data_IF_511760259726
#
_entry.id   IF_511760259726
#
_cell.length_a   1.000
_cell.length_b   1.000
_cell.length_c   1.000
_cell.angle_alpha   90.00
_cell.angle_beta   90.00
_cell.angle_gamma   90.00
#
_symmetry.space_group_name_H-M   'P 1'
#
loop_
_entity.id
_entity.type
_entity.pdbx_description
1 polymer ?
#
# COMPACT_ATOMS: atom_id res chain seq x y z
N UNK A 1 27.76 4.14 39.21
CA UNK A 1 27.89 4.97 38.16
C UNK A 1 28.02 2.92 37.18
N UNK A 2 26.94 2.24 37.18
CA UNK A 2 27.45 1.59 36.44
C UNK A 2 27.16 1.17 35.13
N UNK A 3 27.49 1.39 34.13
CA UNK A 3 27.90 1.45 32.40
C UNK A 3 26.54 -0.14 32.35
N UNK A 4 25.56 -0.27 31.67
CA UNK A 4 24.81 -1.12 30.98
C UNK A 4 25.30 -2.21 29.96
N UNK A 5 25.99 -2.30 29.82
CA UNK A 5 26.42 -2.93 28.15
C UNK A 5 25.72 -3.99 27.42
N UNK A 6 24.54 -2.70 27.13
CA UNK A 6 23.40 -3.34 26.11
C UNK A 6 24.64 -4.44 24.84
N UNK A 7 24.63 -5.58 24.99
CA UNK A 7 24.69 -6.50 23.54
C UNK A 7 24.13 -6.51 22.98
N UNK A 8 23.75 -6.37 21.31
CA UNK A 8 22.82 -5.88 20.40
C UNK A 8 22.46 -7.68 20.56
N UNK A 9 21.30 -7.99 20.75
CA UNK A 9 20.80 -9.24 20.18
C UNK A 9 20.21 -9.51 18.53
N UNK A 10 20.91 -10.13 18.09
CA UNK A 10 20.48 -10.88 17.08
C UNK A 10 19.03 -11.05 16.85
N UNK A 11 18.38 -11.18 15.75
CA UNK A 11 16.50 -11.62 16.07
C UNK A 11 16.49 -11.72 14.59
N UNK A 12 15.84 -13.30 14.72
CA UNK A 12 15.73 -13.53 13.34
C UNK A 12 14.22 -13.26 12.78
N UNK A 13 14.82 -12.77 11.88
CA UNK A 13 12.67 -12.58 11.11
C UNK A 13 12.51 -13.43 10.43
N UNK A 14 11.03 -14.04 10.42
CA UNK A 14 10.76 -14.84 9.80
C UNK A 14 10.61 -14.72 8.41
N UNK A 15 10.72 -15.96 7.45
CA UNK A 15 11.04 -15.57 5.98
C UNK A 15 9.30 -14.48 5.27
N UNK A 16 8.55 -14.95 6.28
CA UNK A 16 7.31 -14.82 5.62
C UNK A 16 7.32 -13.15 6.16
N UNK A 17 7.64 -12.81 6.94
CA UNK A 17 7.19 -11.80 7.58
C UNK A 17 6.89 -10.36 7.08
N UNK A 18 7.35 -9.92 5.49
CA UNK A 18 7.36 -9.19 4.31
C UNK A 18 6.14 -9.86 3.54
N UNK A 19 5.45 -10.74 3.47
CA UNK A 19 4.30 -11.73 2.44
C UNK A 19 3.04 -11.02 3.02
N UNK A 20 3.03 -10.50 4.31
CA UNK A 20 1.15 -10.58 4.71
C UNK A 20 1.22 -8.85 3.82
N UNK A 21 -0.35 -8.84 3.51
CA UNK A 21 -0.85 -7.68 2.55
C UNK A 21 -0.40 -7.57 0.85
N UNK A 22 0.38 -9.19 0.84
CA UNK A 22 0.30 -9.04 -1.07
C UNK A 22 -0.83 -10.07 -1.26
N UNK A 23 -0.94 -9.97 -2.75
CA UNK A 23 -1.86 -11.12 -3.68
C UNK A 23 -0.85 -11.52 -4.77
N UNK A 24 -1.13 -12.81 -5.09
CA UNK A 24 -0.01 -13.98 -5.79
C UNK A 24 1.36 -14.40 -5.74
N UNK A 25 1.09 -14.29 -4.49
CA UNK A 25 2.57 -14.86 -3.60
C UNK A 25 3.79 -13.51 -3.77
N UNK A 26 3.30 -12.61 -3.72
CA UNK A 26 4.14 -11.38 -3.24
C UNK A 26 4.62 -10.57 -4.19
N UNK A 27 3.55 -10.69 -5.43
CA UNK A 27 3.77 -10.04 -6.46
C UNK A 27 3.06 -8.65 -6.72
N UNK A 28 1.83 -8.44 -6.25
CA UNK A 28 1.16 -7.14 -5.95
C UNK A 28 0.67 -7.04 -4.64
N UNK A 29 0.61 -5.43 -4.30
CA UNK A 29 -0.06 -5.03 -3.03
C UNK A 29 -1.26 -5.42 -3.15
N UNK A 30 -1.94 -5.85 -2.14
CA UNK A 30 -3.36 -5.61 -1.83
C UNK A 30 -4.44 -4.83 -2.44
N UNK A 31 -3.68 -3.59 -1.58
CA UNK A 31 -4.37 -2.40 -1.85
C UNK A 31 -4.47 -2.07 -3.31
N UNK A 32 -3.06 -1.97 -4.16
CA UNK A 32 -2.81 -1.80 -5.35
C UNK A 32 -3.71 -2.81 -6.14
N UNK A 33 -4.49 -3.59 -6.24
CA UNK A 33 -5.00 -4.44 -6.67
C UNK A 33 -6.76 -4.64 -6.76
N UNK A 34 -7.30 -3.75 -5.27
CA UNK A 34 -8.17 -3.13 -5.24
C UNK A 34 -8.41 -2.23 -6.17
N UNK A 35 -7.42 -1.30 -6.29
CA UNK A 35 -6.98 0.36 -7.37
C UNK A 35 -7.48 -0.15 -8.57
N UNK A 36 -6.23 -1.39 -9.15
CA UNK A 36 -6.62 -1.62 -10.03
C UNK A 36 -8.53 -2.44 -10.69
N UNK A 37 -9.25 -2.94 -9.51
CA UNK A 37 -10.19 -3.49 -10.07
C UNK A 37 -11.39 -2.86 -9.83
N UNK A 38 -10.99 -1.08 -9.55
CA UNK A 38 -11.91 -0.03 -9.42
C UNK A 38 -11.66 0.06 -10.59
N UNK A 39 -10.35 1.13 -10.99
CA UNK A 39 -10.32 1.39 -12.18
C UNK A 39 -11.07 0.91 -13.21
N UNK A 40 -10.65 -0.58 -13.24
CA UNK A 40 -11.03 -1.59 -14.59
C UNK A 40 -13.09 -1.47 -14.12
N UNK A 41 -13.59 -1.04 -13.58
CA UNK A 41 -14.58 -1.85 -13.40
C UNK A 41 -15.57 0.00 -13.71
N UNK A 42 -14.70 1.28 -13.05
CA UNK A 42 -14.93 2.45 -13.13
C UNK A 42 -14.88 2.97 -15.33
N UNK A 43 -14.28 2.03 -16.01
CA UNK A 43 -14.51 2.18 -17.44
C UNK A 43 -14.96 1.32 -17.48
N UNK A 44 -15.10 -0.41 -17.55
CA UNK A 44 -15.91 -1.15 -18.01
C UNK A 44 -17.37 -0.87 -17.95
N UNK A 45 -17.82 -0.24 -16.43
CA UNK A 45 -19.40 -0.30 -16.93
C UNK A 45 -20.21 0.67 -17.50
N UNK A 46 -19.85 1.97 -17.80
CA UNK A 46 -20.04 2.55 -18.42
C UNK A 46 -19.95 2.94 -19.93
N UNK A 47 -19.01 2.20 -20.01
CA UNK A 47 -18.49 1.25 -21.29
C UNK A 47 -19.44 0.59 -22.38
N UNK A 48 -19.73 -0.69 -21.62
CA UNK A 48 -21.18 -1.96 -21.97
C UNK A 48 -22.38 -0.94 -21.43
N UNK A 49 -23.00 -0.14 -20.35
CA UNK A 49 -24.14 -0.03 -20.32
C UNK A 49 -24.28 1.08 -21.04
N UNK A 50 -23.71 2.38 -21.09
CA UNK A 50 -24.33 3.60 -21.74
C UNK A 50 -24.18 3.89 -23.29
N UNK A 51 -22.60 3.23 -23.94
CA UNK A 51 -22.13 3.49 -24.79
C UNK A 51 -23.32 2.23 -25.70
N UNK A 52 -24.13 2.84 -26.80
CA UNK A 52 -24.72 1.83 -27.80
C UNK A 52 -23.94 1.49 -29.24
N UNK A 53 -22.77 0.98 -28.45
CA UNK A 53 -21.54 0.45 -30.19
C UNK A 53 -21.72 -0.96 -30.12
N UNK A 54 -21.55 -1.47 -31.12
CA UNK A 54 -21.34 -3.08 -31.63
C UNK A 54 -19.89 -3.24 -30.14
N UNK A 55 -20.92 -4.36 -29.75
CA UNK A 55 -19.93 -5.32 -28.61
C UNK A 55 -18.45 -5.73 -29.05
N UNK A 56 -17.81 -5.69 -30.23
CA UNK A 56 -16.90 -6.50 -31.04
C UNK A 56 -16.02 -5.11 -30.54
N UNK A 57 -16.19 -4.10 -31.03
CA UNK A 57 -15.56 -2.43 -30.63
C UNK A 57 -15.33 -2.00 -29.44
N UNK A 58 -16.25 -2.38 -28.23
CA UNK A 58 -16.81 -2.03 -27.14
C UNK A 58 -15.25 -2.91 -26.19
N UNK A 59 -15.34 -4.51 -26.81
CA UNK A 59 -13.78 -5.30 -26.67
C UNK A 59 -12.59 -4.46 -26.53
N UNK A 60 -12.92 -4.45 -28.27
CA UNK A 60 -11.08 -4.08 -28.40
C UNK A 60 -11.04 -2.71 -27.87
N UNK A 61 -11.60 -1.57 -27.42
CA UNK A 61 -11.28 -0.58 -26.33
C UNK A 61 -10.56 -0.28 -25.56
N UNK A 62 -11.93 -1.69 -24.65
CA UNK A 62 -11.86 -2.63 -23.08
C UNK A 62 -10.20 -2.85 -23.31
N UNK A 63 -9.58 -3.42 -23.97
CA UNK A 63 -8.31 -4.37 -24.00
C UNK A 63 -7.54 -2.99 -24.23
N UNK A 64 -7.73 -2.05 -25.42
CA UNK A 64 -6.27 -1.15 -25.92
C UNK A 64 -6.40 0.09 -24.24
N UNK A 65 -7.29 0.39 -23.83
CA UNK A 65 -7.51 1.25 -23.14
C UNK A 65 -7.58 1.14 -21.47
N UNK A 66 -8.42 -0.12 -20.75
CA UNK A 66 -8.42 -0.47 -19.94
C UNK A 66 -7.16 -1.50 -19.08
N UNK A 67 -6.68 -2.48 -20.27
CA UNK A 67 -5.60 -3.37 -20.01
C UNK A 67 -4.33 -2.75 -19.59
N UNK A 68 -3.60 -1.36 -20.31
CA UNK A 68 -2.56 -1.13 -19.91
C UNK A 68 -2.70 -0.09 -18.44
N UNK A 69 -4.02 0.50 -18.30
CA UNK A 69 -4.19 1.08 -17.36
C UNK A 69 -4.39 0.03 -16.14
N UNK A 70 -4.56 -1.12 -16.06
CA UNK A 70 -5.11 -2.05 -15.27
C UNK A 70 -3.31 -2.36 -14.85
N UNK A 71 -2.48 -2.44 -15.69
CA UNK A 71 -0.74 -2.93 -15.85
C UNK A 71 -0.45 -1.90 -14.84
N UNK A 72 -0.68 -0.88 -15.15
CA UNK A 72 0.29 0.77 -14.62
C UNK A 72 -0.37 0.39 -13.18
N UNK A 73 -1.70 0.17 -12.79
CA UNK A 73 -2.51 0.12 -11.27
C UNK A 73 -1.60 -0.94 -10.69
N UNK A 74 -1.93 -2.34 -11.18
CA UNK A 74 -1.13 -3.38 -10.64
C UNK A 74 0.44 -2.56 -9.84
N UNK A 75 1.36 -2.33 -10.90
CA UNK A 75 2.55 -2.10 -10.71
C UNK A 75 2.73 -1.24 -9.40
N UNK A 76 1.92 0.13 -9.70
CA UNK A 76 1.64 1.17 -8.23
C UNK A 76 3.05 1.95 -8.84
N UNK A 77 3.20 3.61 -8.40
CA UNK A 77 3.87 4.16 -8.11
C UNK A 77 4.94 3.94 -7.17
N UNK A 78 6.50 4.18 -7.47
CA UNK A 78 7.01 4.30 -5.89
C UNK A 78 7.00 3.47 -4.54
N UNK A 79 6.32 1.78 -4.87
CA UNK A 79 5.95 1.20 -3.88
C UNK A 79 4.60 1.63 -2.97
N UNK A 80 3.97 2.66 -3.77
CA UNK A 80 2.52 3.74 -2.91
C UNK A 80 1.53 3.01 -3.74
N UNK A 81 0.36 3.76 -3.50
CA UNK A 81 -0.90 3.80 -4.21
C UNK A 81 -1.04 4.40 -5.47
N UNK A 82 -2.01 4.08 -6.72
CA UNK A 82 -2.04 5.24 -7.51
C UNK A 82 -3.02 6.32 -6.65
N UNK A 83 -4.01 6.05 -6.08
CA UNK A 83 -4.83 6.67 -5.29
C UNK A 83 -4.38 7.77 -4.25
N UNK A 84 -3.20 7.03 -3.80
CA UNK A 84 -2.11 7.55 -3.19
C UNK A 84 -1.64 9.37 -3.91
N UNK A 85 -0.81 8.43 -4.71
CA UNK A 85 -0.19 9.05 -5.74
C UNK A 85 -1.47 11.18 -6.61
N UNK A 86 -2.44 10.42 -6.57
CA UNK A 86 -3.49 11.26 -7.21
C UNK A 86 -3.55 12.31 -5.83
N UNK A 87 -4.48 11.73 -4.50
CA UNK A 87 -3.88 12.41 -3.64
C UNK A 87 -3.01 13.35 -3.07
N UNK A 88 -1.60 12.95 -3.35
CA UNK A 88 -1.28 13.99 -2.91
C UNK A 88 -0.61 14.66 -4.41
N UNK A 89 -1.05 14.96 -5.71
CA UNK A 89 -0.73 15.37 -6.52
C UNK A 89 -1.88 16.85 -6.09
N UNK A 90 -3.32 16.13 -6.09
CA UNK A 90 -4.23 17.07 -5.79
C UNK A 90 -4.13 18.14 -4.77
N UNK A 91 -3.26 17.70 -3.63
CA UNK A 91 -2.86 18.64 -2.30
C UNK A 91 -1.66 19.40 -2.32
N UNK A 92 -1.20 19.17 -3.54
CA UNK A 92 -0.17 20.09 -4.29
C UNK A 92 -0.49 20.98 -5.16
N UNK A 93 -1.66 20.70 -5.77
CA UNK A 93 -2.61 21.34 -6.48
C UNK A 93 -2.91 22.72 -5.63
N UNK A 94 -3.94 21.99 -4.67
CA UNK A 94 -4.79 22.82 -4.12
C UNK A 94 -3.68 24.04 -2.75
N UNK A 95 -3.04 23.63 -2.70
CA UNK A 95 -2.56 23.63 -0.98
C UNK A 95 -1.31 24.73 -1.40
N UNK A 96 -0.52 24.77 -2.90
CA UNK A 96 0.59 25.79 -3.00
C UNK A 96 1.41 26.41 -1.64
N UNK A 97 1.42 25.61 -0.88
CA UNK A 97 3.04 25.70 -0.36
C UNK A 97 3.00 24.62 0.49
N UNK A 98 4.28 24.25 0.53
CA UNK A 98 5.49 23.74 1.71
C UNK A 98 4.94 21.61 1.78
N UNK A 99 5.43 21.37 0.46
CA UNK A 99 6.17 20.10 0.28
C UNK A 99 6.36 19.04 1.71
N UNK A 100 5.40 19.13 2.24
CA UNK A 100 5.00 17.55 2.85
C UNK A 100 3.98 16.66 2.06
N UNK A 101 4.25 16.13 1.42
CA UNK A 101 3.27 14.85 1.18
C UNK A 101 2.29 14.00 1.86
N UNK A 102 1.30 14.15 2.10
CA UNK A 102 0.11 13.52 2.52
C UNK A 102 1.03 12.05 2.65
N UNK A 103 1.47 11.18 1.61
CA UNK A 103 2.10 9.89 1.81
C UNK A 103 3.02 9.68 2.86
N UNK A 104 4.75 11.06 2.31
CA UNK A 104 5.24 11.29 3.32
C UNK A 104 5.35 11.20 5.04
N UNK A 105 3.71 11.73 5.27
CA UNK A 105 3.43 12.07 6.72
C UNK A 105 2.59 10.52 7.28
N UNK A 106 1.62 9.95 6.37
CA UNK A 106 1.40 8.29 6.35
C UNK A 106 2.58 7.58 6.76
N UNK A 107 3.64 7.55 5.98
CA UNK A 107 4.83 6.70 6.42
C UNK A 107 5.53 7.18 7.66
N UNK A 108 5.50 8.46 7.77
CA UNK A 108 6.32 8.49 9.11
C UNK A 108 6.03 8.11 10.07
N UNK A 109 4.09 8.77 10.19
CA UNK A 109 3.40 7.94 11.16
C UNK A 109 3.03 6.31 11.70
N UNK A 110 3.14 5.56 10.35
CA UNK A 110 3.65 3.97 10.32
C UNK A 110 4.61 3.63 10.74
N UNK A 111 6.05 4.35 10.67
CA UNK A 111 7.09 3.98 11.34
C UNK A 111 7.46 4.48 12.42
N UNK A 112 6.76 5.20 12.66
CA UNK A 112 6.30 5.64 14.69
C UNK A 112 5.33 4.69 15.47
N UNK A 113 4.18 4.28 14.34
CA UNK A 113 3.58 3.28 15.31
C UNK A 113 4.24 1.95 14.95
N UNK A 114 5.01 1.47 14.00
CA UNK A 114 5.92 0.54 14.23
C UNK A 114 7.11 0.51 14.89
N UNK A 115 7.89 1.63 15.02
CA UNK A 115 8.54 2.00 16.50
C UNK A 115 8.42 1.82 17.97
N UNK A 116 6.72 2.30 18.00
CA UNK A 116 5.86 2.41 19.54
C UNK A 116 5.38 0.61 19.80
N UNK A 117 5.06 0.18 18.56
CA UNK A 117 4.84 -1.65 18.32
C UNK A 117 6.03 -2.37 18.91
N UNK A 118 7.14 -2.09 18.32
CA UNK A 118 8.75 -2.88 18.82
C UNK A 118 8.65 -2.29 20.50
N UNK A 119 8.01 -1.17 20.71
CA UNK A 119 8.69 -1.09 22.32
C UNK A 119 7.78 -1.34 22.85
N UNK A 120 6.71 -2.11 22.51
CA UNK A 120 5.60 -2.11 23.36
C UNK A 120 5.08 -3.69 23.71
N UNK A 121 5.79 -4.66 22.41
CA UNK A 121 6.21 -5.94 22.68
C UNK A 121 7.14 -6.77 23.76
N UNK A 122 8.36 -5.82 24.31
CA UNK A 122 8.87 -6.72 25.41
C UNK A 122 8.25 -6.20 26.30
N UNK A 123 7.21 -5.62 27.29
CA UNK A 123 6.30 -5.25 28.30
C UNK A 123 5.54 -6.37 28.43
N UNK A 124 4.75 -6.74 27.44
CA UNK A 124 3.74 -7.53 27.69
C UNK A 124 4.60 -9.40 27.93
N UNK A 125 5.63 -9.78 27.30
CA UNK A 125 5.97 -11.41 27.78
C UNK A 125 6.99 -11.28 29.16
N UNK A 126 7.06 -9.99 29.00
CA UNK A 126 8.33 -10.03 30.65
C UNK A 126 7.01 -10.46 32.15
N UNK A 127 5.92 -10.20 31.89
CA UNK A 127 4.65 -10.49 33.20
C UNK A 127 4.26 -11.71 33.06
N UNK A 128 4.26 -12.04 31.99
CA UNK A 128 3.48 -14.11 31.81
C UNK A 128 4.61 -15.27 32.20
N UNK A 129 5.73 -14.47 32.57
CA UNK A 129 6.72 -15.58 32.63
C UNK A 129 7.29 -15.48 34.44
N UNK A 130 6.54 -14.82 35.03
CA UNK A 130 7.03 -14.89 36.58
C UNK A 130 6.29 -14.97 37.27
N UNK A 131 5.04 -16.17 36.57
CA UNK A 131 3.92 -16.53 37.75
C UNK A 131 3.62 -18.29 37.22
N UNK A 132 5.07 -18.87 36.98
CA UNK A 132 4.78 -19.75 37.23
C UNK A 132 6.10 -20.30 38.08
#
# INVERSE_FOLDING_TARGET
MTKNSQKPTVFYIPVNYNAAGTVLGGMFKTRNAIEAVIIAAAICVPLYKFANIPVMQKIIITVIVVLPLVIIALIGINDGSLFQYFGDVFYYLTSKKNIMFFSVFEHEQEELLKKQQKKYKPVKAKKNKKGK
#
